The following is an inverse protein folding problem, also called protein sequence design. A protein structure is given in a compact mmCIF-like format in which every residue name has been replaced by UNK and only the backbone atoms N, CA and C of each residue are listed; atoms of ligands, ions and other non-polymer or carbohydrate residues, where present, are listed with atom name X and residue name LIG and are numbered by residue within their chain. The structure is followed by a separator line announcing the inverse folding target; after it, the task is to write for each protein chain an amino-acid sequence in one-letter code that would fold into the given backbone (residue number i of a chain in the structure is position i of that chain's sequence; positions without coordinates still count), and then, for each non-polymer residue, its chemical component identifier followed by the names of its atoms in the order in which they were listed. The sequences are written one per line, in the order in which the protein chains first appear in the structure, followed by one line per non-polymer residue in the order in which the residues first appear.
data_IF_072068989154
#
_entry.id   IF_072068989154
#
_cell.length_a   1.000
_cell.length_b   1.000
_cell.length_c   1.000
_cell.angle_alpha   90.00
_cell.angle_beta   90.00
_cell.angle_gamma   90.00
#
_symmetry.space_group_name_H-M   'P 1'
#
loop_
_entity.id
_entity.type
_entity.pdbx_description
1 polymer ?
#
# COMPACT_ATOMS: atom_id res chain seq x y z
N UNK A 1 5.59 -8.58 -4.93
CA UNK A 1 6.61 -7.85 -3.91
C UNK A 1 7.65 -8.39 -3.99
N UNK A 2 8.49 -9.65 -4.24
CA UNK A 2 9.57 -10.09 -4.33
C UNK A 2 10.89 -9.34 -5.27
N UNK A 3 9.99 -8.09 -6.10
CA UNK A 3 10.94 -7.34 -6.63
C UNK A 3 11.40 -6.34 -6.22
N UNK A 4 11.04 -5.37 -5.25
CA UNK A 4 11.31 -4.31 -4.23
C UNK A 4 12.23 -5.07 -3.51
N UNK A 5 12.09 -5.82 -3.21
CA UNK A 5 13.48 -6.42 -2.00
C UNK A 5 14.85 -6.61 -2.84
N UNK A 6 14.64 -6.79 -3.92
CA UNK A 6 15.93 -6.50 -4.58
C UNK A 6 16.37 -5.45 -5.45
N UNK A 7 15.58 -4.20 -4.86
CA UNK A 7 16.31 -2.87 -4.95
C UNK A 7 17.46 -2.29 -4.68
N UNK A 8 17.43 -2.96 -3.58
CA UNK A 8 18.95 -2.65 -2.51
C UNK A 8 20.20 -3.03 -3.14
N UNK A 9 19.70 -4.29 -4.25
CA UNK A 9 21.28 -4.92 -4.72
C UNK A 9 21.40 -3.68 -6.01
N UNK A 10 20.88 -2.50 -6.06
CA UNK A 10 21.46 -2.01 -7.33
C UNK A 10 22.15 -0.51 -7.02
N UNK A 11 22.02 -0.68 -5.69
CA UNK A 11 22.45 0.74 -4.82
C UNK A 11 23.93 -0.19 -3.84
N UNK A 12 23.57 -1.32 -3.47
CA UNK A 12 24.85 -2.12 -2.73
C UNK A 12 26.13 -2.46 -3.60
N UNK A 13 27.18 -2.17 -3.33
CA UNK A 13 28.13 -3.02 -4.08
C UNK A 13 28.42 -4.49 -3.81
N UNK A 14 28.13 -5.64 -5.00
CA UNK A 14 28.48 -6.56 -4.48
C UNK A 14 28.91 -7.69 -3.29
N UNK A 15 30.29 -6.99 -3.50
CA UNK A 15 31.58 -6.96 -2.55
C UNK A 15 31.35 -7.12 -1.18
N UNK A 16 29.72 -6.02 -0.64
CA UNK A 16 29.48 -6.08 0.27
C UNK A 16 28.43 -7.41 0.62
N UNK A 17 28.06 -8.16 -0.11
CA UNK A 17 27.50 -9.21 0.05
C UNK A 17 27.87 -10.43 0.31
N UNK A 18 28.03 -10.58 1.42
CA UNK A 18 29.24 -11.94 2.26
C UNK A 18 28.71 -13.23 1.37
N UNK A 19 27.09 -13.55 1.83
CA UNK A 19 26.96 -14.82 1.14
C UNK A 19 25.44 -14.62 0.22
N UNK A 20 25.04 -14.85 -1.09
CA UNK A 20 23.92 -14.85 -1.88
C UNK A 20 22.97 -15.38 -1.12
N UNK A 21 22.85 -16.80 -0.55
CA UNK A 21 22.19 -17.56 0.22
C UNK A 21 21.72 -16.52 1.58
N UNK A 22 22.38 -16.02 2.09
CA UNK A 22 22.27 -15.22 3.40
C UNK A 22 21.03 -13.71 2.97
N UNK A 23 21.39 -13.35 1.31
CA UNK A 23 21.10 -12.27 1.01
C UNK A 23 19.02 -12.82 0.52
N UNK A 24 19.13 -13.76 -0.36
CA UNK A 24 17.97 -14.38 -0.12
C UNK A 24 17.21 -14.40 1.00
N UNK A 25 17.40 -14.83 2.32
CA UNK A 25 16.80 -15.11 3.68
C UNK A 25 16.81 -13.85 3.77
N UNK A 26 17.66 -12.80 4.00
CA UNK A 26 17.68 -11.33 4.27
C UNK A 26 16.30 -10.36 3.82
N UNK A 27 16.66 -10.57 2.05
CA UNK A 27 14.87 -10.16 1.34
C UNK A 27 13.88 -10.90 1.60
N UNK A 28 13.54 -11.67 2.31
CA UNK A 28 12.56 -12.66 2.49
C UNK A 28 11.98 -11.80 3.86
N UNK A 29 12.96 -11.65 4.86
CA UNK A 29 12.91 -11.08 6.48
C UNK A 29 12.40 -9.68 5.66
N UNK A 30 13.17 -8.93 4.77
CA UNK A 30 12.44 -7.74 4.48
C UNK A 30 11.13 -7.71 4.30
N UNK A 31 10.76 -8.69 2.80
CA UNK A 31 9.27 -8.47 2.64
C UNK A 31 8.30 -8.71 3.46
N UNK A 32 8.79 -9.53 4.62
CA UNK A 32 7.81 -10.26 6.00
C UNK A 32 7.83 -8.78 6.56
N UNK A 33 8.66 -7.59 6.66
CA UNK A 33 8.52 -6.61 7.58
C UNK A 33 8.04 -5.60 7.03
N UNK A 34 7.94 -5.83 5.48
CA UNK A 34 6.92 -4.83 4.52
C UNK A 34 5.64 -4.30 4.64
N UNK A 35 5.08 -3.35 4.10
CA UNK A 35 3.49 -2.72 4.48
C UNK A 35 2.79 -4.41 3.93
N UNK A 36 1.99 -4.88 5.11
CA UNK A 36 1.09 -6.02 5.00
C UNK A 36 1.47 -7.10 4.88
N UNK A 37 2.62 -6.91 5.33
CA UNK A 37 4.07 -8.14 5.73
C UNK A 37 3.75 -9.67 6.03
N UNK A 38 2.81 -9.26 7.85
CA UNK A 38 2.66 -9.81 8.48
C UNK A 38 1.56 -9.99 8.69
N UNK A 39 0.25 -11.21 9.24
CA UNK A 39 -0.98 -10.64 9.48
C UNK A 39 -0.98 -11.10 11.14
N UNK A 40 -1.55 -9.97 11.89
CA UNK A 40 -1.50 -10.64 12.96
C UNK A 40 -3.24 -10.70 13.49
N UNK A 41 -3.63 -11.44 13.72
CA UNK A 41 -5.22 -12.26 14.04
C UNK A 41 -5.72 -11.36 15.18
N UNK A 42 -4.95 -11.18 16.34
CA UNK A 42 -4.98 -10.67 17.63
C UNK A 42 -5.65 -8.81 17.17
N UNK A 43 -4.62 -8.48 16.59
CA UNK A 43 -5.11 -6.76 16.37
C UNK A 43 -6.11 -6.12 14.82
N UNK A 44 -6.27 -7.44 14.45
CA UNK A 44 -6.80 -6.97 13.24
C UNK A 44 -8.45 -6.67 13.33
N UNK A 45 -8.90 -6.16 14.36
CA UNK A 45 -10.11 -5.56 14.61
C UNK A 45 -10.15 -3.54 15.18
N UNK A 46 -8.99 -3.95 15.89
CA UNK A 46 -8.42 -2.54 16.58
C UNK A 46 -7.78 -1.32 15.51
N UNK A 47 -7.03 -2.64 13.84
CA UNK A 47 -6.99 -1.72 12.49
C UNK A 47 -8.02 -1.58 11.81
N UNK A 48 -9.08 -2.56 11.79
CA UNK A 48 -9.99 -2.17 10.69
C UNK A 48 -10.98 -1.38 12.16
N UNK A 49 -10.98 -0.64 12.62
CA UNK A 49 -11.77 0.32 13.59
C UNK A 49 -10.93 1.65 13.47
N UNK A 50 -9.70 1.46 13.90
CA UNK A 50 -8.68 2.60 13.61
C UNK A 50 -8.91 3.41 11.67
N UNK A 51 -8.52 2.35 11.00
CA UNK A 51 -8.72 2.66 9.43
C UNK A 51 -10.21 3.54 9.41
N UNK A 52 -11.47 2.75 9.66
CA UNK A 52 -12.56 3.34 9.62
C UNK A 52 -12.73 4.39 10.37
N UNK A 53 -12.60 4.97 11.78
CA UNK A 53 -12.34 6.02 11.89
C UNK A 53 -12.03 7.47 10.95
N UNK A 54 -10.93 6.96 10.20
CA UNK A 54 -9.55 8.03 9.18
C UNK A 54 -10.26 7.93 8.01
N UNK A 55 -11.16 7.11 7.68
CA UNK A 55 -11.32 6.75 5.97
C UNK A 55 -12.78 6.43 6.15
N UNK A 56 -13.52 7.27 5.73
CA UNK A 56 -15.04 6.73 5.19
C UNK A 56 -14.70 6.22 4.35
N UNK A 57 -14.41 5.86 3.04
CA UNK A 57 -14.07 5.18 2.24
C UNK A 57 -13.68 3.59 2.40
N UNK A 58 -12.60 3.90 3.04
CA UNK A 58 -12.26 2.02 3.79
C UNK A 58 -13.56 1.52 4.81
N UNK A 59 -14.35 2.16 5.40
CA UNK A 59 -15.17 1.68 6.08
C UNK A 59 -16.25 1.19 4.89
N UNK A 60 -16.58 2.01 4.22
CA UNK A 60 -17.88 1.88 2.92
C UNK A 60 -17.36 0.75 2.44
N UNK A 61 -16.31 0.61 2.16
CA UNK A 61 -15.53 -0.55 1.45
C UNK A 61 -15.73 -1.97 2.02
N UNK A 62 -15.23 -1.69 3.39
CA UNK A 62 -15.29 -3.09 3.96
C UNK A 62 -16.48 -3.66 4.56
N UNK A 63 -17.22 -3.00 4.90
CA UNK A 63 -18.80 -3.00 5.15
C UNK A 63 -19.57 -3.69 3.94
N UNK A 64 -19.18 -3.71 2.64
CA UNK A 64 -20.05 -4.54 1.76
C UNK A 64 -19.26 -5.89 1.39
N UNK A 65 -18.27 -6.17 2.09
CA UNK A 65 -17.92 -7.10 2.07
C UNK A 65 -18.46 -8.71 2.70
N UNK A 66 -18.88 -9.70 1.99
CA UNK A 66 -19.71 -10.59 3.14
C UNK A 66 -18.40 -11.05 4.09
N UNK A 67 -19.16 -12.02 5.27
CA UNK A 67 -18.49 -11.94 6.08
C UNK A 67 -17.75 -13.11 6.15
N UNK A 68 -18.02 -14.11 5.19
CA UNK A 68 -17.55 -14.83 4.88
C UNK A 68 -16.16 -15.15 4.03
N UNK A 69 -15.66 -13.59 3.35
CA UNK A 69 -15.00 -13.17 2.41
C UNK A 69 -13.99 -12.37 3.37
N UNK A 70 -14.11 -11.61 4.26
CA UNK A 70 -13.23 -11.14 5.03
C UNK A 70 -11.96 -11.60 5.17
N UNK A 71 -11.98 -12.90 5.63
CA UNK A 71 -10.40 -13.16 5.79
C UNK A 71 -9.68 -13.11 4.48
N UNK A 72 -10.28 -13.58 3.30
CA UNK A 72 -9.37 -13.15 2.03
C UNK A 72 -8.98 -11.51 2.01
N UNK A 73 -9.27 -10.32 3.00
CA UNK A 73 -8.73 -9.20 2.58
C UNK A 73 -8.27 -8.80 3.89
N UNK A 74 -7.72 -9.66 4.95
CA UNK A 74 -6.81 -9.34 6.43
C UNK A 74 -5.01 -8.76 5.58
N UNK A 75 -5.11 -8.94 4.47
CA UNK A 75 -3.53 -8.40 3.87
C UNK A 75 -3.71 -7.14 3.32
N UNK A 76 -4.97 -6.96 3.20
CA UNK A 76 -5.52 -5.50 2.82
C UNK A 76 -5.36 -4.87 4.04
N UNK A 77 -6.45 -4.94 4.67
CA UNK A 77 -6.09 -4.20 6.09
C UNK A 77 -5.15 -3.84 6.68
N UNK A 78 -3.73 -4.67 6.97
CA UNK A 78 -2.41 -4.93 7.44
C UNK A 78 -1.73 -3.90 6.51
N UNK A 79 -1.91 -4.34 5.46
CA UNK A 79 -1.02 -3.12 4.36
C UNK A 79 -1.90 -1.43 4.55
N UNK A 80 -2.81 -1.18 4.70
CA UNK A 80 -3.72 0.25 5.32
C UNK A 80 -3.49 0.67 6.37
N UNK A 81 -3.35 -0.33 7.05
CA UNK A 81 -3.08 0.16 8.70
C UNK A 81 -1.90 0.46 8.77
N UNK A 82 -0.58 -0.22 8.12
CA UNK A 82 0.55 -0.10 8.06
C UNK A 82 1.17 1.08 7.04
N UNK A 83 0.38 1.48 6.06
CA UNK A 83 0.56 2.62 5.56
C UNK A 83 0.17 3.76 5.77
N UNK A 84 -1.25 3.69 7.01
CA UNK A 84 -1.70 5.21 7.68
C UNK A 84 -0.29 5.22 8.93
N UNK A 85 0.40 4.36 9.53
CA UNK A 85 1.23 4.49 9.88
C UNK A 85 2.50 4.91 9.72
N UNK A 86 2.73 4.52 8.27
CA UNK A 86 3.63 5.48 7.47
C UNK A 86 3.50 6.34 7.22
N UNK A 87 2.43 7.04 6.61
CA UNK A 87 1.99 8.24 6.84
C UNK A 87 2.12 9.26 7.60
N UNK A 88 2.27 9.14 9.04
CA UNK A 88 2.69 9.62 10.10
C UNK A 88 3.82 10.19 10.47
N UNK A 89 5.05 9.18 9.91
CA UNK A 89 6.18 9.03 10.19
C UNK A 89 6.63 10.44 9.33
N UNK A 90 6.33 9.88 7.47
CA UNK A 90 6.65 10.63 6.66
C UNK A 90 5.57 12.71 7.00
N UNK A 91 4.67 12.59 7.03
CA UNK A 91 4.19 13.89 7.69
C UNK A 91 4.72 14.64 8.81
N UNK A 92 5.20 13.94 9.05
CA UNK A 92 5.87 14.38 10.62
C UNK A 92 7.50 15.00 10.58
N UNK A 93 7.80 14.74 9.23
CA UNK A 93 9.74 15.13 8.94
C UNK A 93 9.40 15.81 7.40
N UNK A 94 7.71 16.16 6.66
CA UNK A 94 7.76 17.20 5.88
C UNK A 94 7.66 18.56 6.51
N UNK A 95 8.44 19.48 5.46
CA UNK A 95 8.43 21.30 6.13
C UNK A 95 7.18 21.64 5.26
N UNK A 96 6.51 22.63 6.40
CA UNK A 96 5.60 23.47 5.82
C UNK A 96 6.02 23.75 4.29
N UNK A 97 4.66 24.12 3.85
CA UNK A 97 4.78 24.66 2.14
C UNK A 97 5.44 23.53 1.43
N UNK A 98 5.07 22.13 1.56
CA UNK A 98 6.07 20.83 1.05
C UNK A 98 4.84 20.46 0.00
N UNK A 99 5.04 19.49 -0.46
CA UNK A 99 4.19 18.97 -1.43
C UNK A 99 4.85 17.16 -1.46
N UNK A 100 3.81 16.34 -1.45
CA UNK A 100 3.46 14.82 -1.50
C UNK A 100 2.92 14.36 -3.04
N UNK A 101 3.78 13.72 -3.85
CA UNK A 101 3.25 13.69 -4.90
C UNK A 101 3.42 11.89 -4.93
N UNK A 102 2.40 11.26 -4.95
CA UNK A 102 1.89 9.89 -4.57
C UNK A 102 1.63 8.93 -5.89
N UNK A 103 1.92 7.94 -6.52
CA UNK A 103 1.52 7.31 -7.97
C UNK A 103 1.15 6.04 -6.73
N UNK A 104 -0.55 5.92 -7.15
CA UNK A 104 -0.91 4.73 -6.32
C UNK A 104 -2.20 3.97 -7.07
N UNK A 105 -2.09 2.70 -7.19
CA UNK A 105 -3.02 2.21 -8.07
C UNK A 105 -3.95 0.96 -7.55
N UNK A 106 -5.28 1.28 -7.66
CA UNK A 106 -6.50 0.55 -7.03
C UNK A 106 -6.32 -1.30 -7.86
N UNK A 107 -5.83 -2.01 -7.02
CA UNK A 107 -6.00 -3.35 -6.98
C UNK A 107 -6.87 -4.22 -7.10
N UNK A 108 -7.07 -5.11 -7.71
CA UNK A 108 -8.22 -6.23 -7.29
C UNK A 108 -7.61 -7.47 -6.23
N UNK A 109 -8.98 -7.35 -5.55
CA UNK A 109 -8.62 -8.84 -4.22
C UNK A 109 -10.13 -9.42 -4.28
N UNK A 110 -9.79 -10.38 -5.15
CA UNK A 110 -11.71 -11.77 -4.75
C UNK A 110 -12.45 -10.96 -6.18
N UNK A 111 -12.13 -10.06 -7.07
CA UNK A 111 -12.99 -9.70 -8.11
C UNK A 111 -13.46 -8.32 -7.74
N UNK A 112 -12.84 -7.79 -6.45
CA UNK A 112 -13.33 -6.55 -6.12
C UNK A 112 -12.56 -5.51 -5.98
N UNK A 113 -12.32 -4.02 -6.39
CA UNK A 113 -11.19 -3.11 -6.70
C UNK A 113 -11.09 -2.78 -5.28
N UNK A 114 -9.82 -2.41 -4.87
CA UNK A 114 -9.58 -1.91 -3.33
C UNK A 114 -9.39 -0.56 -3.96
N UNK A 115 -10.41 0.58 -3.09
CA UNK A 115 -10.08 1.81 -3.69
C UNK A 115 -8.80 2.49 -2.92
N UNK A 116 -7.62 2.12 -3.43
CA UNK A 116 -6.52 2.59 -2.68
C UNK A 116 -6.49 4.29 -2.55
N UNK A 117 -6.61 4.77 -3.66
CA UNK A 117 -6.52 6.10 -3.76
C UNK A 117 -7.50 6.75 -2.97
N UNK A 118 -8.90 6.47 -2.60
CA UNK A 118 -9.68 7.41 -2.69
C UNK A 118 -9.31 7.14 -0.66
N UNK A 119 -8.98 5.71 -0.45
CA UNK A 119 -8.61 5.59 0.84
C UNK A 119 -7.43 6.74 1.25
N UNK A 120 -6.04 7.08 0.60
CA UNK A 120 -5.53 7.47 0.44
C UNK A 120 -5.94 9.11 0.87
N UNK A 121 -6.64 9.71 -0.01
CA UNK A 121 -7.67 10.72 0.07
C UNK A 121 -7.31 11.18 1.20
N UNK A 122 -8.84 10.38 1.81
CA UNK A 122 -9.43 10.34 3.60
C UNK A 122 -7.93 10.64 4.49
N UNK A 123 -7.21 9.77 4.40
CA UNK A 123 -6.25 9.72 5.39
C UNK A 123 -4.85 10.81 5.30
N UNK A 124 -5.06 11.75 4.55
CA UNK A 124 -4.22 12.98 4.28
C UNK A 124 -5.21 13.67 4.53
N UNK A 125 -6.31 14.16 4.30
CA UNK A 125 -7.25 14.72 4.60
C UNK A 125 -7.26 14.74 6.19
N UNK A 126 -7.36 13.55 6.82
CA UNK A 126 -7.63 13.35 8.34
C UNK A 126 -6.34 14.05 8.75
N UNK A 127 -5.20 14.55 8.31
CA UNK A 127 -4.05 15.03 8.67
C UNK A 127 -3.80 16.25 8.21
N UNK A 128 -4.95 17.01 7.60
CA UNK A 128 -5.37 18.00 7.21
C UNK A 128 -4.61 18.69 5.99
N UNK A 129 -4.15 17.89 5.35
CA UNK A 129 -3.17 17.44 4.18
C UNK A 129 -3.98 18.22 2.82
N UNK A 130 -4.47 18.66 2.28
CA UNK A 130 -5.31 18.64 0.97
C UNK A 130 -4.60 18.13 -0.14
N UNK A 131 -5.28 17.56 -1.11
CA UNK A 131 -5.14 17.51 -2.61
C UNK A 131 -5.45 19.05 -3.24
N UNK A 132 -4.26 18.71 -4.11
CA UNK A 132 -3.76 19.73 -4.99
C UNK A 132 -4.19 19.40 -6.44
N UNK A 133 -3.86 18.24 -7.05
CA UNK A 133 -3.88 17.64 -8.03
C UNK A 133 -4.14 16.70 -8.30
N UNK A 134 -4.85 15.84 -9.50
CA UNK A 134 -4.75 14.20 -9.64
C UNK A 134 -4.47 14.39 -11.38
N UNK A 135 -4.30 13.38 -11.55
CA UNK A 135 -3.38 12.91 -13.04
C UNK A 135 -3.93 11.87 -13.28
N UNK A 136 -4.13 10.68 -14.14
CA UNK A 136 -4.02 9.46 -14.32
C UNK A 136 -3.18 9.24 -15.32
N UNK A 137 -2.98 8.13 -15.48
CA UNK A 137 -2.21 7.37 -16.05
C UNK A 137 -2.17 5.57 -16.33
N UNK A 138 -2.32 5.67 -17.82
CA UNK A 138 -2.75 4.26 -17.76
C UNK A 138 -1.68 3.49 -18.20
N UNK A 139 -1.65 2.10 -17.60
CA UNK A 139 -0.48 1.26 -17.54
C UNK A 139 -0.40 0.37 -18.98
N UNK A 140 0.66 0.73 -20.30
CA UNK A 140 0.41 0.34 -21.09
C UNK A 140 0.91 -1.10 -21.43
N UNK A 141 1.76 -1.30 -20.61
CA UNK A 141 2.77 -3.11 -21.27
C UNK A 141 2.33 -3.67 -19.87
N UNK A 142 1.46 -4.50 -19.82
CA UNK A 142 0.76 -5.35 -18.09
C UNK A 142 1.15 -6.67 -19.04
N UNK A 143 2.69 -7.14 -18.30
CA UNK A 143 3.22 -8.64 -18.28
C UNK A 143 2.56 -9.25 -16.95
N UNK A 144 1.50 -10.06 -17.08
CA UNK A 144 0.85 -11.18 -16.11
C UNK A 144 1.77 -12.27 -16.19
N UNK A 145 2.38 -12.49 -14.69
CA UNK A 145 2.78 -14.20 -14.32
C UNK A 145 1.93 -15.34 -14.89
N UNK A 146 2.03 -15.93 -15.36
CA UNK A 146 1.42 -17.22 -16.09
C UNK A 146 0.48 -17.91 -15.02
N UNK A 147 0.73 -17.86 -13.96
CA UNK A 147 -0.05 -18.51 -12.84
C UNK A 147 -1.21 -17.98 -11.82
N UNK A 148 -1.43 -16.63 -12.53
CA UNK A 148 -2.38 -15.66 -11.71
C UNK A 148 -3.47 -15.09 -12.84
N UNK A 149 -4.04 -15.97 -13.29
CA UNK A 149 -5.16 -15.65 -14.53
C UNK A 149 -6.51 -15.52 -13.58
N UNK A 150 -6.21 -15.58 -12.35
CA UNK A 150 -7.77 -15.46 -11.94
C UNK A 150 -8.03 -14.18 -11.39
N UNK A 151 -7.53 -13.13 -11.24
CA UNK A 151 -7.39 -11.89 -10.52
C UNK A 151 -7.41 -10.66 -11.95
N UNK A 152 -8.17 -9.89 -12.51
CA UNK A 152 -8.18 -8.61 -12.70
C UNK A 152 -7.14 -7.51 -12.76
N UNK A 153 -6.41 -7.14 -13.76
CA UNK A 153 -5.11 -6.49 -13.38
C UNK A 153 -5.42 -5.28 -13.37
N UNK A 154 -4.59 -4.06 -12.48
CA UNK A 154 -4.62 -2.86 -12.50
C UNK A 154 -4.20 -1.88 -13.84
N UNK A 155 -5.10 -1.45 -14.36
CA UNK A 155 -5.60 -0.66 -15.15
C UNK A 155 -4.57 0.59 -15.72
N UNK A 156 -4.91 1.52 -14.66
CA UNK A 156 -4.68 2.96 -14.57
C UNK A 156 -3.85 3.02 -12.83
N UNK A 157 -3.26 4.33 -12.71
CA UNK A 157 -2.74 4.53 -11.91
C UNK A 157 -3.03 5.84 -11.66
N UNK A 158 -2.96 6.49 -10.47
CA UNK A 158 -3.44 7.86 -10.00
C UNK A 158 -1.92 8.70 -9.81
N UNK A 159 -1.48 9.75 -10.13
CA UNK A 159 -0.85 10.53 -9.03
C UNK A 159 -1.70 11.87 -8.86
N UNK A 160 -1.09 11.41 -7.25
CA UNK A 160 -2.29 12.77 -6.35
C UNK A 160 -1.16 13.41 -5.83
N UNK A 161 -1.60 14.89 -6.08
CA UNK A 161 -0.13 15.87 -5.51
C UNK A 161 -1.41 16.26 -4.39
N UNK A 162 -0.40 16.62 -3.19
CA UNK A 162 -0.99 17.09 -2.25
C UNK A 162 0.10 18.82 -1.64
N UNK A 163 -0.87 19.34 -0.64
CA UNK A 163 0.21 20.33 -0.41
C UNK A 163 -0.27 20.33 1.00
N UNK A 164 1.24 20.65 1.73
CA UNK A 164 1.33 20.94 2.93
C UNK A 164 1.27 22.28 3.73
N UNK A 165 0.66 23.38 3.67
CA UNK A 165 0.16 24.42 3.90
C UNK A 165 0.54 24.79 5.30
#
# INVERSE_FOLDING_TARGET
YGQTSFLPLLWIDSKDIECPYDYVKTTSEIDRKSLGGVINKKHLQSKIEHLSEKSQTFKSFYDTIPEEEKERYNKTVCFMSDFDESLDVICSHMKSNAYYVWTIGNRFVGGREIPNSEVLLDLMEYRGINLLYTAERNILNKKQACKNRSSRTMEKEQILIFHNI
#
